data_IF_758191027459
#
_entry.id   IF_758191027459
#
_cell.length_a   1.000
_cell.length_b   1.000
_cell.length_c   1.000
_cell.angle_alpha   90.00
_cell.angle_beta   90.00
_cell.angle_gamma   90.00
#
_symmetry.space_group_name_H-M   'P 1'
#
loop_
_entity.id
_entity.type
_entity.pdbx_description
1 polymer ?
#
# COMPACT_ATOMS: atom_id res chain seq x y z
N UNK A 1 -30.78 -12.69 7.19
CA UNK A 1 -29.30 -12.12 6.71
C UNK A 1 -28.47 -13.28 7.45
N UNK A 2 -27.62 -13.17 6.73
CA UNK A 2 -26.67 -14.29 6.80
C UNK A 2 -25.51 -13.75 7.93
N UNK A 3 -24.89 -13.94 8.87
CA UNK A 3 -24.04 -13.16 10.03
C UNK A 3 -22.73 -12.41 9.07
N UNK A 4 -22.78 -11.23 9.08
CA UNK A 4 -21.83 -10.50 8.47
C UNK A 4 -20.40 -10.94 9.51
N UNK A 5 -19.84 -11.49 8.62
CA UNK A 5 -18.24 -11.36 9.26
C UNK A 5 -17.18 -10.73 9.57
N UNK A 6 -17.52 -10.94 11.61
CA UNK A 6 -16.43 -9.91 12.04
C UNK A 6 -15.15 -10.24 12.03
N UNK A 7 -14.17 -9.21 12.62
CA UNK A 7 -12.74 -9.81 13.02
C UNK A 7 -12.75 -10.29 14.67
N UNK A 8 -12.11 -11.54 14.51
CA UNK A 8 -11.82 -12.48 15.62
C UNK A 8 -11.19 -11.93 16.87
N UNK A 9 -10.17 -10.40 16.51
CA UNK A 9 -9.24 -10.23 17.60
C UNK A 9 -9.20 -8.80 17.36
N UNK A 10 -8.91 -7.84 18.50
CA UNK A 10 -8.01 -7.06 18.15
C UNK A 10 -6.61 -6.24 17.25
N UNK A 11 -5.75 -7.62 17.29
CA UNK A 11 -4.62 -7.60 16.83
C UNK A 11 -4.77 -7.73 14.95
N UNK A 12 -6.30 -8.60 14.63
CA UNK A 12 -6.63 -8.40 13.45
C UNK A 12 -7.15 -7.21 12.96
N UNK A 13 -7.79 -6.41 13.41
CA UNK A 13 -8.42 -5.52 13.44
C UNK A 13 -7.12 -4.26 12.86
N UNK A 14 -6.29 -4.09 13.58
CA UNK A 14 -5.01 -3.14 13.45
C UNK A 14 -4.09 -3.65 12.35
N UNK A 15 -3.82 -4.96 12.25
CA UNK A 15 -3.16 -5.27 11.19
C UNK A 15 -3.87 -5.44 9.84
N UNK A 16 -5.30 -5.59 9.81
CA UNK A 16 -5.49 -5.53 8.40
C UNK A 16 -6.16 -4.28 7.98
N UNK A 17 -6.21 -3.62 9.15
CA UNK A 17 -6.45 -1.98 8.50
C UNK A 17 -5.40 -1.41 8.48
N UNK A 18 -3.76 -1.75 8.94
CA UNK A 18 -2.70 -1.08 9.05
C UNK A 18 -2.33 -1.68 7.34
N UNK A 19 -2.47 -2.99 6.63
CA UNK A 19 -2.20 -3.19 5.79
C UNK A 19 -2.97 -2.56 4.88
N UNK A 20 -3.88 -2.35 4.94
CA UNK A 20 -4.99 -1.24 4.13
C UNK A 20 -3.78 -0.14 3.70
N UNK A 21 -3.72 0.94 5.01
CA UNK A 21 -2.77 1.93 4.63
C UNK A 21 -1.19 1.55 4.44
N UNK A 22 -0.46 0.51 4.92
CA UNK A 22 1.02 -0.15 3.99
C UNK A 22 0.46 -0.38 2.84
N UNK A 23 1.25 0.26 2.09
CA UNK A 23 1.12 -0.81 0.47
C UNK A 23 2.24 -0.07 -0.35
N UNK A 24 2.32 -0.35 -1.79
CA UNK A 24 3.02 0.52 -2.82
C UNK A 24 3.18 1.77 -2.31
N UNK A 25 2.20 2.66 -2.02
CA UNK A 25 2.49 4.26 -1.92
C UNK A 25 3.67 4.77 -0.87
N UNK A 26 3.59 3.61 0.08
CA UNK A 26 4.76 3.61 1.67
C UNK A 26 6.08 3.69 0.74
N UNK A 27 5.89 2.53 -0.29
CA UNK A 27 7.30 2.41 -0.32
C UNK A 27 7.69 3.02 -1.98
N UNK A 28 7.35 3.76 -2.18
CA UNK A 28 7.64 4.48 -3.62
C UNK A 28 7.54 5.86 -3.38
N UNK A 29 6.71 6.33 -3.35
CA UNK A 29 5.48 8.16 -3.40
C UNK A 29 5.85 8.52 -1.98
N UNK A 30 5.92 8.01 -0.82
CA UNK A 30 6.40 8.39 0.08
C UNK A 30 8.13 8.82 -0.12
N UNK A 31 9.03 8.08 -0.50
CA UNK A 31 10.34 8.55 -0.58
C UNK A 31 10.56 9.22 -1.38
N UNK A 32 10.09 9.30 -2.52
CA UNK A 32 9.92 10.68 -3.84
C UNK A 32 9.68 11.90 -3.32
N UNK A 33 8.87 11.80 -2.69
CA UNK A 33 8.18 13.11 -2.37
C UNK A 33 9.05 14.08 -1.39
N UNK A 34 9.20 13.00 0.01
CA UNK A 34 10.54 13.59 1.03
C UNK A 34 11.50 13.78 0.52
N UNK A 35 12.21 13.16 -0.86
CA UNK A 35 13.53 13.71 -1.69
C UNK A 35 13.05 14.95 -2.36
N UNK A 36 12.16 15.22 -2.90
CA UNK A 36 11.57 16.63 -3.53
C UNK A 36 11.17 17.78 -2.62
N UNK A 37 11.04 17.20 -1.50
CA UNK A 37 9.97 18.35 -0.73
C UNK A 37 10.99 18.89 0.69
N UNK A 38 12.19 18.42 0.40
CA UNK A 38 13.25 18.71 1.18
C UNK A 38 13.90 17.76 2.87
N UNK A 39 13.45 16.22 2.45
CA UNK A 39 13.86 15.15 3.30
C UNK A 39 12.40 15.19 4.80
N UNK A 40 13.00 15.83 5.84
CA UNK A 40 12.43 16.12 7.13
C UNK A 40 11.61 17.39 7.05
N UNK A 41 11.94 18.16 6.43
CA UNK A 41 11.19 19.22 6.04
C UNK A 41 9.79 18.41 5.63
N UNK A 42 10.00 17.79 4.79
CA UNK A 42 8.16 17.25 4.24
C UNK A 42 7.37 16.20 5.46
N UNK A 43 8.78 15.34 6.03
CA UNK A 43 8.34 14.46 7.17
C UNK A 43 7.55 15.55 8.00
N UNK A 44 7.99 16.13 8.18
CA UNK A 44 7.41 17.16 9.73
C UNK A 44 5.78 17.74 9.28
N UNK A 45 5.98 18.08 8.41
CA UNK A 45 4.82 18.98 7.42
C UNK A 45 3.35 17.69 7.32
N UNK A 46 4.05 16.69 6.64
CA UNK A 46 3.05 15.57 6.52
C UNK A 46 2.92 15.11 7.86
N UNK A 47 3.62 14.70 8.76
CA UNK A 47 2.89 14.33 10.35
C UNK A 47 2.24 15.58 10.93
N UNK A 48 2.19 16.36 10.44
CA UNK A 48 1.28 17.41 11.54
C UNK A 48 -0.22 16.92 10.74
N UNK A 49 -0.18 17.33 9.33
CA UNK A 49 -1.24 16.64 8.47
C UNK A 49 -1.79 15.52 8.85
N UNK A 50 -0.92 14.74 9.11
CA UNK A 50 -1.56 13.07 9.42
C UNK A 50 -2.42 13.18 11.10
N UNK A 51 -1.54 13.77 11.88
CA UNK A 51 -2.27 14.03 13.33
C UNK A 51 -3.78 14.99 13.14
N UNK A 52 -3.74 16.36 12.19
CA UNK A 52 -4.41 16.90 12.45
C UNK A 52 -5.76 16.70 11.65
N UNK A 53 -5.58 15.85 10.22
CA UNK A 53 -6.34 15.68 9.77
C UNK A 53 -6.55 14.65 9.45
N UNK A 54 -5.54 13.58 9.20
CA UNK A 54 -5.92 12.13 8.61
C UNK A 54 -6.32 11.26 10.14
N UNK A 55 -5.61 11.47 11.49
CA UNK A 55 -6.73 10.88 12.18
C UNK A 55 -7.79 11.05 13.06
N UNK A 56 -8.24 12.56 12.49
CA UNK A 56 -9.82 12.66 12.64
C UNK A 56 -10.55 11.81 11.48
N UNK A 57 -9.98 12.44 10.40
CA UNK A 57 -10.28 11.38 9.62
C UNK A 57 -10.77 10.09 9.52
N UNK A 58 -9.73 9.58 9.62
CA UNK A 58 -9.90 8.05 9.90
C UNK A 58 -10.79 7.66 10.71
N UNK A 59 -10.99 8.42 12.38
CA UNK A 59 -11.73 8.14 12.99
C UNK A 59 -13.03 8.22 12.71
N UNK A 60 -13.55 9.72 12.06
CA UNK A 60 -14.75 9.89 11.35
C UNK A 60 -15.48 8.66 10.43
N UNK A 61 -14.78 7.82 9.66
CA UNK A 61 -14.58 6.65 8.92
C UNK A 61 -15.19 5.76 9.56
N UNK A 62 -14.30 5.43 11.10
CA UNK A 62 -14.84 4.33 11.23
C UNK A 62 -15.84 4.28 12.48
N UNK A 63 -16.04 5.66 12.69
CA UNK A 63 -17.70 6.02 13.98
C UNK A 63 -18.49 5.64 12.51
N UNK A 64 -18.52 5.64 11.37
CA UNK A 64 -19.52 5.59 10.24
C UNK A 64 -19.65 4.44 10.07
N UNK A 65 -18.55 3.61 9.95
CA UNK A 65 -18.42 2.18 9.52
C UNK A 65 -19.09 1.51 10.62
N UNK A 66 -18.93 1.61 11.72
CA UNK A 66 -19.27 0.51 12.76
C UNK A 66 -20.15 0.94 13.39
N UNK A 67 -20.29 1.77 13.44
CA UNK A 67 -21.88 2.57 13.84
C UNK A 67 -23.31 1.61 12.70
N UNK A 68 -23.10 1.72 11.72
CA UNK A 68 -23.82 1.52 10.87
C UNK A 68 -23.69 0.08 10.10
N UNK A 69 -22.52 -0.75 10.25
CA UNK A 69 -22.35 -2.35 10.12
C UNK A 69 -22.47 -2.86 8.94
N UNK A 70 -22.40 -1.95 8.01
CA UNK A 70 -23.13 -2.04 6.30
C UNK A 70 -21.93 -1.81 5.93
N UNK A 71 -22.25 -2.08 4.50
CA UNK A 71 -21.06 -1.64 3.20
C UNK A 71 -20.90 -0.40 3.16
N UNK A 72 -20.04 0.50 2.73
CA UNK A 72 -19.75 1.92 2.77
C UNK A 72 -20.81 2.67 2.26
N UNK A 73 -21.50 2.50 1.19
CA UNK A 73 -22.41 2.99 0.21
C UNK A 73 -23.78 3.13 1.76
N UNK A 74 -24.24 1.85 2.08
CA UNK A 74 -25.76 2.02 3.02
C UNK A 74 -25.06 2.54 4.16
N UNK A 75 -23.96 2.39 4.61
CA UNK A 75 -23.17 3.29 5.72
C UNK A 75 -23.41 4.76 6.04
N UNK A 76 -23.16 5.51 4.77
CA UNK A 76 -23.52 7.05 4.66
C UNK A 76 -24.99 7.13 4.94
N UNK A 77 -26.05 6.21 3.94
CA UNK A 77 -27.20 6.16 3.64
C UNK A 77 -28.23 6.09 5.60
N UNK A 78 -27.44 5.18 6.03
CA UNK A 78 -28.25 5.00 7.26
C UNK A 78 -27.92 6.23 8.41
N UNK A 79 -27.03 6.51 8.40
CA UNK A 79 -26.34 7.38 9.69
C UNK A 79 -27.20 9.24 9.21
N UNK A 80 -27.08 9.19 7.90
CA UNK A 80 -28.17 10.43 7.67
C UNK A 80 -28.78 10.56 7.35
N UNK A 81 -29.73 9.44 7.47
CA UNK A 81 -31.42 9.71 7.51
C UNK A 81 -31.92 9.81 5.84
N UNK A 82 -31.33 10.27 4.65
CA UNK A 82 -31.28 10.36 3.30
C UNK A 82 -30.38 10.37 2.59
N UNK A 83 -30.59 10.11 1.21
CA UNK A 83 -30.29 9.54 -0.20
C UNK A 83 -29.09 10.52 -0.33
N UNK A 84 -28.59 11.68 0.19
CA UNK A 84 -27.83 12.91 -0.63
C UNK A 84 -26.90 12.57 -0.38
N UNK A 85 -26.21 11.64 0.69
CA UNK A 85 -24.93 10.91 1.57
C UNK A 85 -24.67 10.20 1.22
N UNK A 86 -25.75 8.93 0.44
CA UNK A 86 -25.59 7.68 -0.15
C UNK A 86 -24.37 8.15 -1.31
N UNK A 87 -24.52 9.32 -1.66
CA UNK A 87 -23.93 9.20 -3.10
C UNK A 87 -22.05 9.65 -2.43
N UNK A 88 -21.78 10.00 -1.77
CA UNK A 88 -20.74 9.85 -1.21
C UNK A 88 -19.76 8.42 -0.77
N UNK A 89 -20.76 7.26 -0.38
CA UNK A 89 -20.48 6.02 -0.56
C UNK A 89 -20.60 4.96 -1.71
N UNK A 90 -21.67 5.51 -2.65
CA UNK A 90 -21.05 5.25 -3.56
C UNK A 90 -20.34 5.76 -4.69
N UNK A 91 -19.78 6.89 -4.15
CA UNK A 91 -18.43 7.12 -5.33
C UNK A 91 -17.18 7.07 -4.90
N UNK A 92 -17.16 6.34 -3.00
CA UNK A 92 -16.25 6.40 -2.57
C UNK A 92 -15.90 4.33 -2.97
N UNK A 93 -17.11 3.69 -3.26
CA UNK A 93 -16.89 2.28 -3.54
C UNK A 93 -16.39 2.56 -5.52
N UNK A 94 -16.89 3.15 -6.07
CA UNK A 94 -16.40 3.32 -7.37
C UNK A 94 -15.02 3.81 -7.65
N UNK A 95 -14.96 4.83 -6.82
CA UNK A 95 -13.17 5.28 -6.57
C UNK A 95 -12.09 4.22 -6.27
N UNK A 96 -12.94 3.23 -5.73
CA UNK A 96 -12.15 1.89 -5.32
C UNK A 96 -11.74 0.67 -5.57
N UNK A 97 -12.96 0.64 -6.98
CA UNK A 97 -12.97 -0.05 -8.42
C UNK A 97 -11.89 0.15 -9.06
N UNK A 98 -11.98 1.35 -9.60
CA UNK A 98 -11.14 2.00 -10.27
C UNK A 98 -10.08 2.18 -10.00
N UNK A 99 -9.76 2.34 -8.53
CA UNK A 99 -8.16 2.56 -8.00
C UNK A 99 -7.43 0.99 -7.89
N UNK A 100 -8.28 -0.24 -7.56
CA UNK A 100 -7.95 -1.73 -7.26
C UNK A 100 -7.59 -1.70 -9.06
N UNK A 101 -8.12 -1.34 -10.52
CA UNK A 101 -8.27 -1.81 -11.89
C UNK A 101 -6.61 -1.28 -11.94
N UNK A 102 -5.95 -0.04 -11.55
CA UNK A 102 -4.60 0.32 -11.98
C UNK A 102 -3.51 -0.05 -10.93
N UNK A 103 -4.30 -0.39 -10.02
CA UNK A 103 -3.22 -1.13 -8.79
C UNK A 103 -2.63 -2.15 -9.20
N UNK A 104 -3.75 -3.48 -9.46
CA UNK A 104 -3.45 -4.86 -9.65
C UNK A 104 -2.55 -4.63 -10.73
N UNK A 105 -2.48 -3.76 -11.84
CA UNK A 105 -1.18 -3.69 -12.97
C UNK A 105 -0.15 -3.65 -12.20
N UNK A 106 -0.20 -2.77 -11.99
CA UNK A 106 1.47 -2.61 -10.91
C UNK A 106 1.49 -3.47 -10.41
N UNK A 107 0.87 -4.13 -9.00
CA UNK A 107 1.19 -5.46 -8.45
C UNK A 107 1.30 -6.94 -9.57
N UNK A 108 1.04 -6.67 -10.39
CA UNK A 108 1.57 -7.57 -11.24
C UNK A 108 2.83 -7.41 -11.86
N UNK A 109 3.28 -6.42 -11.87
CA UNK A 109 4.43 -5.98 -12.28
C UNK A 109 5.78 -6.28 -11.30
N UNK A 110 5.28 -6.06 -10.06
CA UNK A 110 5.96 -6.37 -8.47
C UNK A 110 5.67 -8.00 -8.57
N UNK A 111 5.11 -8.92 -8.66
CA UNK A 111 4.89 -10.39 -8.95
C UNK A 111 5.41 -10.94 -10.11
N UNK A 112 5.86 -10.31 -11.39
CA UNK A 112 6.45 -10.69 -12.33
C UNK A 112 8.31 -10.66 -11.96
N UNK A 113 8.05 -9.46 -11.78
CA UNK A 113 10.14 -9.16 -11.07
C UNK A 113 9.92 -9.99 -10.15
N UNK A 114 9.38 -10.20 -8.78
CA UNK A 114 9.67 -11.27 -7.89
C UNK A 114 10.07 -12.34 -8.72
N UNK A 115 9.51 -12.97 -10.03
CA UNK A 115 9.90 -14.33 -10.64
C UNK A 115 10.99 -14.03 -11.32
N UNK A 116 11.25 -12.73 -12.11
CA UNK A 116 12.11 -12.46 -12.69
C UNK A 116 13.79 -12.56 -11.49
N UNK A 117 13.02 -12.00 -10.26
CA UNK A 117 14.49 -12.35 -9.66
C UNK A 117 14.68 -13.23 -9.02
N UNK A 118 13.90 -14.50 -8.59
CA UNK A 118 14.10 -15.73 -8.58
C UNK A 118 15.33 -16.37 -9.52
N UNK A 119 14.36 -16.16 -10.94
CA UNK A 119 15.08 -16.99 -11.88
C UNK A 119 16.60 -15.89 -12.91
N UNK A 120 16.86 -14.91 -11.97
CA UNK A 120 17.84 -14.41 -12.07
C UNK A 120 18.08 -13.41 -13.33
N UNK A 121 16.31 -13.20 -13.76
CA UNK A 121 16.41 -12.16 -15.30
C UNK A 121 16.61 -10.83 -14.91
N UNK A 122 16.66 -10.08 -13.61
CA UNK A 122 16.94 -9.02 -13.34
C UNK A 122 18.61 -8.94 -13.11
N UNK A 123 19.37 -9.80 -13.53
CA UNK A 123 20.58 -9.47 -13.10
C UNK A 123 20.99 -9.05 -14.96
N UNK A 124 21.76 -7.66 -14.90
CA UNK A 124 22.61 -7.04 -16.28
C UNK A 124 22.63 -5.47 -16.01
N UNK A 125 23.41 -4.93 -16.68
CA UNK A 125 23.76 -3.82 -16.31
C UNK A 125 22.23 -2.41 -16.34
N UNK A 126 22.58 -1.22 -15.91
CA UNK A 126 21.27 -0.65 -16.35
C UNK A 126 20.82 -0.65 -17.04
N UNK A 127 21.19 -0.61 -18.18
CA UNK A 127 20.86 -0.64 -19.65
C UNK A 127 20.07 -1.92 -20.14
N UNK A 128 20.39 -2.98 -19.63
CA UNK A 128 19.54 -4.27 -19.37
C UNK A 128 18.51 -4.51 -18.86
N UNK A 129 18.23 -3.55 -17.52
CA UNK A 129 16.95 -3.40 -16.61
C UNK A 129 16.59 -2.80 -17.60
N UNK A 130 16.19 -1.33 -17.86
CA UNK A 130 15.67 -0.44 -18.59
C UNK A 130 15.00 -1.18 -19.66
N UNK A 131 16.15 -2.11 -20.50
CA UNK A 131 15.26 -2.81 -21.91
C UNK A 131 14.58 -3.64 -21.19
N UNK A 132 14.79 -4.74 -20.42
CA UNK A 132 13.59 -5.62 -19.87
C UNK A 132 12.71 -4.84 -18.84
N UNK A 133 12.51 -3.73 -18.36
CA UNK A 133 11.11 -3.24 -18.47
C UNK A 133 10.55 -2.68 -19.51
N UNK A 134 11.03 -2.22 -20.47
CA UNK A 134 10.29 -1.60 -21.62
C UNK A 134 9.61 -2.50 -22.40
N UNK A 135 10.55 -3.77 -22.57
CA UNK A 135 9.84 -4.98 -23.27
C UNK A 135 8.91 -5.78 -22.46
N UNK A 136 9.01 -5.85 -20.68
CA UNK A 136 7.46 -6.22 -20.43
C UNK A 136 6.37 -5.40 -20.38
N UNK A 137 6.48 -4.35 -20.08
CA UNK A 137 5.44 -3.38 -20.03
C UNK A 137 4.87 -2.87 -21.17
N UNK A 138 5.81 -2.81 -22.52
CA UNK A 138 5.31 -2.74 -23.84
C UNK A 138 4.73 -3.64 -24.23
N UNK A 139 4.63 -4.92 -23.89
CA UNK A 139 3.64 -6.61 -24.06
C UNK A 139 2.28 -6.15 -23.82
N UNK A 140 1.54 -6.64 -24.57
CA UNK A 140 -0.03 -6.70 -25.21
C UNK A 140 -0.20 -7.58 -23.52
N UNK A 141 0.20 -9.07 -23.63
CA UNK A 141 -0.50 -10.23 -23.18
C UNK A 141 0.39 -10.11 -21.57
N UNK A 142 1.59 -9.93 -21.22
CA UNK A 142 2.71 -10.32 -20.07
C UNK A 142 1.94 -9.75 -19.18
N UNK A 143 2.25 -8.04 -19.24
CA UNK A 143 1.56 -7.39 -17.53
C UNK A 143 -0.21 -7.49 -17.13
N UNK A 144 -0.88 -8.11 -18.50
CA UNK A 144 -1.80 -8.15 -18.20
C UNK A 144 -2.36 -9.63 -17.51
N UNK A 145 -1.24 -10.98 -17.91
CA UNK A 145 -1.30 -11.80 -17.48
C UNK A 145 -0.85 -11.87 -15.90
N UNK A 146 0.11 -11.19 -15.85
CA UNK A 146 0.09 -11.14 -14.06
C UNK A 146 -0.32 -10.34 -13.08
N UNK A 147 -1.29 -9.04 -14.04
CA UNK A 147 -2.36 -8.28 -13.05
C UNK A 147 -3.60 -9.22 -12.77
N UNK A 148 -3.83 -10.53 -13.83
CA UNK A 148 -5.02 -11.17 -13.19
C UNK A 148 -5.00 -12.31 -12.54
N UNK A 149 -2.88 -13.00 -12.52
CA UNK A 149 -2.33 -13.64 -12.01
C UNK A 149 -2.91 -12.98 -10.32
N UNK A 150 -2.35 -11.93 -10.07
CA UNK A 150 -2.36 -10.77 -8.79
C UNK A 150 -3.49 -10.95 -8.26
N UNK A 151 -4.75 -10.51 -9.05
CA UNK A 151 -5.91 -10.26 -8.58
C UNK A 151 -6.84 -11.73 -7.72
N UNK A 152 -6.05 -12.73 -8.81
CA UNK A 152 -7.30 -14.06 -8.44
C UNK A 152 -6.18 -14.72 -6.99
N UNK A 153 -4.92 -14.26 -6.63
CA UNK A 153 -4.06 -14.37 -5.72
C UNK A 153 -5.03 -13.36 -4.83
N UNK A 154 -5.46 -11.97 -4.81
CA UNK A 154 -6.13 -11.29 -3.87
C UNK A 154 -7.73 -11.93 -3.61
N UNK A 155 -8.10 -12.55 -4.79
CA UNK A 155 -9.51 -12.95 -4.67
C UNK A 155 -9.85 -14.55 -3.86
N UNK A 156 -8.69 -15.19 -3.60
CA UNK A 156 -8.89 -16.33 -3.09
C UNK A 156 -8.41 -15.90 -1.69
N UNK A 157 -7.94 -14.71 -0.88
CA UNK A 157 -8.00 -14.26 0.39
C UNK A 157 -9.17 -13.40 0.50
N UNK A 158 -9.92 -12.79 -0.48
CA UNK A 158 -11.30 -12.26 -0.05
C UNK A 158 -12.50 -13.08 0.38
N UNK A 159 -12.94 -14.06 -0.54
CA UNK A 159 -13.59 -15.14 -0.93
C UNK A 159 -13.55 -15.97 0.56
N UNK A 160 -12.31 -16.07 1.18
CA UNK A 160 -12.57 -16.98 2.47
C UNK A 160 -13.00 -16.15 3.53
N UNK A 161 -13.38 -14.66 3.97
CA UNK A 161 -14.04 -13.55 4.67
C UNK A 161 -13.11 -13.01 5.34
N UNK A 162 -13.94 -12.22 6.06
CA UNK A 162 -13.11 -11.02 7.07
C UNK A 162 -11.77 -11.91 7.80
N UNK A 163 -12.50 -13.18 8.51
CA UNK A 163 -12.04 -13.73 9.82
C UNK A 163 -11.01 -14.89 9.43
N UNK A 164 -11.26 -15.29 8.05
CA UNK A 164 -10.77 -16.70 7.87
C UNK A 164 -10.00 -16.65 6.63
N UNK A 165 -9.96 -15.48 5.95
CA UNK A 165 -9.02 -14.72 4.73
C UNK A 165 -8.55 -13.34 5.00
N UNK A 166 -8.89 -12.20 5.26
CA UNK A 166 -8.31 -11.02 5.43
C UNK A 166 -7.54 -11.12 7.21
N UNK A 167 -8.40 -11.60 7.98
CA UNK A 167 -7.34 -11.46 9.24
C UNK A 167 -5.97 -12.25 9.26
N UNK A 168 -6.72 -13.71 8.75
CA UNK A 168 -5.54 -14.61 8.61
C UNK A 168 -4.07 -14.10 7.90
N UNK A 169 -4.33 -13.66 6.61
CA UNK A 169 -3.31 -13.26 5.80
C UNK A 169 -2.73 -11.93 6.77
N UNK A 170 -3.50 -11.07 6.71
CA UNK A 170 -3.11 -9.46 6.97
C UNK A 170 -1.85 -10.12 9.05
N UNK A 171 -2.67 -11.09 9.67
CA UNK A 171 -2.04 -11.27 10.71
C UNK A 171 -0.17 -11.84 10.10
N UNK A 172 0.15 -12.73 9.13
CA UNK A 172 1.29 -12.93 8.38
C UNK A 172 1.88 -11.94 7.44
N UNK A 173 1.10 -11.70 6.75
CA UNK A 173 1.49 -10.95 5.83
C UNK A 173 2.36 -9.05 6.71
N UNK A 174 1.78 -8.66 7.40
CA UNK A 174 1.74 -7.30 7.46
C UNK A 174 3.78 -7.51 9.02
N UNK A 175 3.38 -8.81 9.50
CA UNK A 175 4.83 -9.35 10.10
C UNK A 175 5.98 -9.40 8.77
N UNK A 176 5.54 -10.29 8.51
CA UNK A 176 6.35 -10.83 7.50
C UNK A 176 7.19 -9.49 6.64
N UNK A 177 5.79 -8.05 6.06
CA UNK A 177 6.31 -7.19 5.35
C UNK A 177 7.91 -6.43 6.36
N UNK A 178 7.04 -6.05 7.20
CA UNK A 178 8.13 -5.49 8.49
C UNK A 178 9.33 -6.03 8.83
N UNK A 179 9.73 -7.21 8.81
CA UNK A 179 10.75 -7.77 9.29
C UNK A 179 11.44 -7.85 7.49
N UNK A 180 10.98 -8.13 6.39
CA UNK A 180 11.73 -7.86 5.42
C UNK A 180 12.13 -6.39 5.39
N UNK A 181 11.46 -5.33 5.16
CA UNK A 181 11.72 -4.11 5.33
C UNK A 181 13.25 -3.76 6.26
N UNK A 182 13.50 -4.25 7.20
CA UNK A 182 13.95 -3.93 8.33
C UNK A 182 15.43 -4.85 7.54
N UNK A 183 15.46 -5.92 7.32
CA UNK A 183 16.58 -6.97 6.99
C UNK A 183 17.42 -5.68 5.40
N UNK A 184 16.28 -5.20 4.63
CA UNK A 184 16.76 -4.16 3.79
C UNK A 184 17.01 -2.88 4.02
N UNK A 185 16.46 -2.23 4.94
CA UNK A 185 17.09 -0.63 5.63
C UNK A 185 18.99 -1.34 6.04
N UNK A 186 18.87 -2.28 6.97
CA UNK A 186 19.89 -2.55 7.55
C UNK A 186 21.16 -3.02 6.58
N UNK A 187 20.65 -3.60 5.34
CA UNK A 187 22.05 -3.58 4.19
C UNK A 187 22.10 -2.21 3.28
N UNK A 188 21.12 -1.45 3.29
CA UNK A 188 20.82 0.04 2.40
C UNK A 188 21.70 0.26 3.36
N UNK A 189 21.67 0.83 5.01
CA UNK A 189 22.34 1.34 5.71
C UNK A 189 23.72 0.81 5.93
N UNK A 190 24.19 -0.10 5.61
CA UNK A 190 25.50 -0.78 5.94
C UNK A 190 26.63 -0.07 4.60
N UNK A 191 25.72 0.40 3.58
CA UNK A 191 26.51 0.53 2.38
C UNK A 191 27.82 1.91 2.59
N UNK A 192 28.99 1.76 1.80
CA UNK A 192 30.06 3.08 1.49
C UNK A 192 28.85 4.19 1.35
N UNK A 193 28.87 5.47 2.42
CA UNK A 193 28.72 6.40 2.01
C UNK A 193 26.92 6.74 2.62
N UNK A 194 26.56 6.18 2.70
CA UNK A 194 24.70 5.07 2.58
C UNK A 194 24.44 6.44 4.12
N UNK A 195 25.62 6.74 5.17
CA UNK A 195 24.62 8.25 6.13
C UNK A 195 24.42 9.44 5.33
N UNK A 196 24.97 10.18 4.25
CA UNK A 196 24.71 10.57 3.23
C UNK A 196 23.22 10.84 3.02
N UNK A 197 22.71 9.79 2.45
CA UNK A 197 21.39 9.29 2.75
C UNK A 197 21.01 9.99 3.71
N UNK A 198 20.68 9.09 4.64
CA UNK A 198 20.31 8.81 6.32
C UNK A 198 20.14 10.73 6.21
N UNK A 199 20.95 11.18 6.04
CA UNK A 199 20.94 12.88 6.19
C UNK A 199 20.07 13.31 5.39
N UNK A 200 20.32 13.17 4.38
CA UNK A 200 19.70 13.82 3.04
C UNK A 200 17.91 13.78 3.86
N UNK A 201 17.44 12.41 4.27
CA UNK A 201 16.18 12.20 4.81
C UNK A 201 15.23 12.81 6.21
N UNK A 202 16.27 12.66 7.07
CA UNK A 202 16.47 12.99 8.11
C UNK A 202 16.80 14.41 8.56
N UNK A 203 17.58 15.21 7.74
CA UNK A 203 17.78 16.58 8.34
C UNK A 203 16.83 17.25 7.27
N UNK A 204 16.53 18.32 7.90
CA UNK A 204 14.94 19.15 7.83
C UNK A 204 16.21 20.24 7.01
N UNK A 205 15.46 20.34 5.65
CA UNK A 205 15.48 21.62 4.02
C UNK A 205 14.58 22.28 4.06
N UNK A 206 14.20 23.00 4.94
CA UNK A 206 13.18 23.84 4.58
C UNK A 206 13.60 25.43 3.43
N UNK A 207 14.58 25.53 3.03
CA UNK A 207 14.74 25.78 1.51
C UNK A 207 14.21 25.35 0.48
N UNK A 208 13.41 24.01 0.05
CA UNK A 208 12.93 23.29 -0.49
C UNK A 208 11.30 23.46 -0.73
N UNK A 209 10.88 24.06 0.71
CA UNK A 209 9.52 24.15 1.14
C UNK A 209 8.60 25.25 0.52
N UNK A 210 8.15 24.74 -0.56
CA UNK A 210 7.57 25.58 -1.54
C UNK A 210 5.93 26.04 -0.96
N UNK A 211 4.89 26.46 -1.92
CA UNK A 211 3.54 26.59 -1.30
C UNK A 211 2.67 25.39 -1.85
N UNK A 212 3.23 24.49 -2.29
CA UNK A 212 2.71 23.16 -2.98
C UNK A 212 2.84 21.84 -2.24
N UNK A 213 3.99 22.26 -1.23
CA UNK A 213 4.82 21.30 -0.09
C UNK A 213 3.20 20.79 0.59
N UNK A 214 2.69 21.76 1.27
CA UNK A 214 1.49 21.49 1.93
C UNK A 214 0.06 20.94 1.34
N UNK A 215 -0.12 21.08 0.03
CA UNK A 215 -0.94 20.27 -0.36
C UNK A 215 -0.23 18.58 -0.88
N UNK A 216 0.82 19.00 -1.30
CA UNK A 216 1.30 17.23 -1.56
C UNK A 216 1.77 16.51 -0.82
N UNK A 217 2.06 16.89 0.86
CA UNK A 217 2.19 16.25 2.28
C UNK A 217 0.24 15.94 2.50
N UNK A 218 -0.44 16.40 2.07
CA UNK A 218 -2.01 16.70 2.61
C UNK A 218 -2.35 15.19 1.62
N UNK A 219 -1.97 15.12 0.04
CA UNK A 219 -2.45 14.37 -0.31
C UNK A 219 -2.16 12.88 -0.29
N UNK A 220 -0.55 13.09 0.18
CA UNK A 220 0.07 11.63 0.94
C UNK A 220 -0.74 11.37 2.19
N UNK A 221 -0.97 12.06 3.19
CA UNK A 221 -1.64 11.65 4.20
C UNK A 221 -2.66 11.14 4.02
N UNK A 222 -3.67 11.36 3.27
CA UNK A 222 -4.85 10.47 2.80
C UNK A 222 -4.63 9.43 2.18
N UNK A 223 -3.87 9.49 0.54
CA UNK A 223 -3.38 8.24 0.49
C UNK A 223 -2.69 7.49 0.85
N UNK A 224 -2.45 7.71 1.68
CA UNK A 224 -1.32 6.65 2.82
C UNK A 224 -1.87 6.22 3.91
N UNK A 225 -3.71 6.77 4.49
CA UNK A 225 -4.16 6.35 5.37
C UNK A 225 -5.47 5.66 4.52
N UNK A 226 -5.61 5.53 3.38
CA UNK A 226 -6.62 4.85 2.37
C UNK A 226 -7.60 5.69 2.78
N UNK A 227 -7.93 6.95 3.23
CA UNK A 227 -9.20 7.81 3.45
C UNK A 227 -9.45 8.59 2.61
N UNK A 228 -11.01 8.33 3.00
CA UNK A 228 -11.81 8.43 1.50
C UNK A 228 -12.25 8.09 0.42
N UNK A 229 -11.84 6.83 0.41
CA UNK A 229 -11.52 5.83 -0.76
C UNK A 229 -12.89 4.38 0.16
N UNK A 230 -13.42 4.73 0.90
CA UNK A 230 -14.49 4.11 1.70
C UNK A 230 -14.07 2.72 2.16
N UNK A 231 -12.47 2.85 1.70
CA UNK A 231 -12.08 1.33 2.32
C UNK A 231 -11.85 1.30 4.13
N UNK A 232 -11.66 2.68 5.10
CA UNK A 232 -11.46 2.46 6.59
C UNK A 232 -13.31 2.43 7.08
N UNK A 233 -14.16 2.97 6.23
CA UNK A 233 -15.64 2.68 6.46
C UNK A 233 -15.67 1.44 6.81
N UNK A 234 -15.52 0.81 5.37
CA UNK A 234 -16.07 -0.88 5.18
C UNK A 234 -15.01 -1.56 6.25
N UNK A 235 -13.91 -1.54 6.82
CA UNK A 235 -13.30 -2.14 7.39
C UNK A 235 -13.66 -2.37 8.70
N UNK A 236 -13.85 -0.88 9.29
CA UNK A 236 -14.80 -0.53 10.84
C UNK A 236 -16.28 -0.98 10.95
N UNK A 237 -16.89 -1.61 9.70
CA UNK A 237 -18.17 -2.28 9.80
C UNK A 237 -18.08 -3.60 10.51
N UNK A 238 -16.89 -4.34 10.44
CA UNK A 238 -16.20 -5.77 10.77
C UNK A 238 -16.17 -5.29 12.14
N UNK A 239 -16.20 -3.77 12.97
CA UNK A 239 -15.78 -3.94 14.07
C UNK A 239 -16.19 -4.48 15.54
N UNK A 240 -16.06 -4.59 16.60
CA UNK A 240 -16.81 -4.99 17.36
C UNK A 240 -17.34 -3.95 17.92
N UNK A 241 -18.55 -4.00 19.26
CA UNK A 241 -18.72 -2.77 20.30
C UNK A 241 -17.77 -2.06 21.06
N UNK A 242 -16.84 -2.86 21.61
CA UNK A 242 -15.92 -3.06 22.32
C UNK A 242 -14.89 -2.54 21.92
N UNK A 243 -14.34 -2.70 20.31
CA UNK A 243 -13.18 -2.06 20.00
C UNK A 243 -12.98 -0.37 20.36
N UNK A 244 -11.97 0.15 20.92
CA UNK A 244 -11.66 1.47 21.08
C UNK A 244 -11.06 2.44 19.90
N UNK A 245 -11.86 3.23 19.07
CA UNK A 245 -11.90 3.21 17.96
C UNK A 245 -10.65 4.77 17.84
N UNK A 246 -10.37 5.02 18.78
CA UNK A 246 -9.19 6.28 18.85
C UNK A 246 -8.20 5.70 19.04
N UNK A 247 -8.16 4.34 19.70
CA UNK A 247 -6.60 3.66 20.08
C UNK A 247 -6.18 2.85 18.71
N UNK A 248 -7.44 2.45 18.35
CA UNK A 248 -6.91 1.59 17.07
C UNK A 248 -6.59 2.76 15.69
N UNK A 249 -6.78 3.51 15.88
CA UNK A 249 -6.64 4.99 14.82
C UNK A 249 -5.11 4.78 15.13
N UNK A 250 -4.75 5.27 16.39
CA UNK A 250 -3.26 5.95 16.50
C UNK A 250 -2.41 5.05 16.26
N UNK A 251 -2.72 3.63 16.55
CA UNK A 251 -2.29 2.78 16.33
C UNK A 251 -1.92 1.91 15.01
N UNK A 252 -2.65 2.41 14.27
CA UNK A 252 -2.87 2.07 12.38
C UNK A 252 -1.64 3.60 11.76
N UNK A 253 -1.91 4.74 12.40
CA UNK A 253 -1.63 5.82 11.96
C UNK A 253 0.34 5.82 12.66
N UNK A 254 0.24 5.17 13.67
CA UNK A 254 1.80 4.77 14.16
C UNK A 254 2.58 3.99 12.77
N UNK A 255 1.72 3.37 12.77
CA UNK A 255 2.59 1.71 12.05
C UNK A 255 2.68 2.09 10.72
N UNK A 256 1.66 2.76 9.95
CA UNK A 256 1.76 3.47 8.69
C UNK A 256 2.89 4.21 8.93
N UNK A 257 3.10 5.48 9.37
CA UNK A 257 3.99 6.15 9.79
C UNK A 257 5.82 5.74 9.51
N UNK A 258 5.99 4.63 10.69
CA UNK A 258 7.30 4.26 10.79
C UNK A 258 7.39 3.68 8.87
N UNK A 259 6.60 3.02 8.76
CA UNK A 259 6.86 1.55 7.50
C UNK A 259 7.40 3.09 6.42
N UNK A 260 6.66 3.54 6.52
CA UNK A 260 6.93 5.10 5.25
C UNK A 260 8.18 5.73 5.51
N UNK A 261 8.44 5.77 6.88
CA UNK A 261 10.24 6.33 7.65
C UNK A 261 10.74 5.26 7.01
N UNK A 262 10.92 3.94 6.74
CA UNK A 262 12.20 2.81 7.21
C UNK A 262 12.11 2.42 5.67
N UNK A 263 11.02 2.66 4.40
CA UNK A 263 10.79 2.74 2.72
C UNK A 263 11.93 3.91 2.92
N UNK A 264 11.64 5.14 3.13
CA UNK A 264 13.02 6.21 2.94
C UNK A 264 14.65 5.67 3.35
N UNK A 265 14.32 5.15 4.12
CA UNK A 265 15.89 4.89 4.83
C UNK A 265 16.33 3.55 4.45
N UNK A 266 15.26 2.79 2.98
CA UNK A 266 15.63 1.83 2.30
C UNK A 266 16.58 2.16 1.20
N UNK A 267 15.62 3.18 0.66
CA UNK A 267 16.31 3.85 -0.78
C UNK A 267 16.68 4.78 -0.65
N UNK A 268 16.83 6.11 0.23
CA UNK A 268 17.72 7.11 0.43
C UNK A 268 19.61 6.90 0.56
N UNK A 269 19.79 5.78 1.59
CA UNK A 269 20.98 5.20 1.82
C UNK A 269 21.78 4.66 0.72
N UNK A 270 20.86 3.67 0.11
CA UNK A 270 21.24 3.00 -0.91
C UNK A 270 21.45 3.80 -2.46
N UNK A 271 20.59 4.82 -2.78
CA UNK A 271 20.91 5.57 -3.71
C UNK A 271 21.71 6.50 -3.73
N UNK A 272 22.27 7.27 -2.63
CA UNK A 272 23.61 7.95 -2.29
C UNK A 272 24.73 7.14 -2.38
N UNK A 273 24.35 5.91 -2.17
CA UNK A 273 26.10 5.19 -1.71
C UNK A 273 26.43 5.02 -3.05
N UNK A 274 25.45 5.04 -4.49
CA UNK A 274 25.67 4.61 -5.97
C UNK A 274 25.74 6.35 -6.68
N UNK A 275 25.92 7.07 -5.73
CA UNK A 275 25.68 8.70 -6.77
C UNK A 275 24.51 8.56 -7.26
N UNK A 276 23.39 8.09 -7.65
CA UNK A 276 21.76 7.78 -8.69
C UNK A 276 20.87 8.36 -7.56
N UNK A 277 20.55 9.79 -8.46
CA UNK A 277 19.14 10.47 -7.64
C UNK A 277 17.74 9.55 -8.45
N UNK A 278 17.21 9.07 -6.94
CA UNK A 278 15.89 8.23 -7.20
C UNK A 278 14.95 9.28 -7.95
N UNK A 279 14.35 8.41 -8.80
CA UNK A 279 13.54 8.98 -9.74
C UNK A 279 11.94 8.80 -9.21
N UNK A 280 10.71 9.19 -10.30
CA UNK A 280 9.42 9.24 -9.66
C UNK A 280 9.25 7.95 -9.87
N UNK A 281 7.80 7.30 -9.30
CA UNK A 281 6.69 6.54 -10.18
C UNK A 281 7.15 4.86 -10.30
N UNK A 282 6.86 4.42 -11.46
CA UNK A 282 7.50 3.38 -11.26
C UNK A 282 8.71 2.70 -11.91
N UNK A 283 9.56 3.88 -12.43
CA UNK A 283 10.94 3.82 -12.74
C UNK A 283 11.58 3.56 -11.32
N UNK A 284 11.14 4.27 -10.61
CA UNK A 284 12.01 4.27 -9.12
C UNK A 284 11.92 2.60 -9.04
N UNK A 285 10.67 2.41 -8.80
CA UNK A 285 11.17 0.97 -8.62
C UNK A 285 11.17 -0.42 -9.63
N UNK A 286 10.90 -0.37 -10.58
CA UNK A 286 11.56 -1.41 -12.08
C UNK A 286 13.16 -0.88 -12.31
N UNK A 287 13.26 0.14 -12.57
CA UNK A 287 14.58 0.46 -13.17
C UNK A 287 15.50 1.05 -12.37
N UNK A 288 15.23 2.45 -11.21
CA UNK A 288 16.62 2.67 -10.30
C UNK A 288 16.96 1.96 -9.44
N UNK A 289 15.98 1.18 -8.82
CA UNK A 289 16.16 0.68 -7.41
C UNK A 289 16.79 -0.82 -7.75
N UNK A 290 16.43 -1.52 -8.63
CA UNK A 290 17.42 -2.89 -8.97
C UNK A 290 18.63 -2.15 -9.50
N UNK A 291 18.65 -1.11 -10.67
CA UNK A 291 20.40 -0.58 -10.70
C UNK A 291 21.07 -0.41 -9.50
N UNK A 292 20.42 0.50 -8.44
CA UNK A 292 21.29 1.07 -7.18
C UNK A 292 21.61 -0.46 -6.54
N UNK A 293 20.74 -1.54 -6.58
CA UNK A 293 20.85 -2.62 -5.51
C UNK A 293 21.89 -3.52 -6.20
N UNK A 294 21.92 -3.23 -7.42
CA UNK A 294 23.56 -4.22 -7.74
C UNK A 294 23.97 -3.08 -8.47
N UNK A 295 24.57 -1.99 -8.11
CA UNK A 295 25.45 -1.15 -7.94
C UNK A 295 26.51 -1.36 -6.42
N UNK A 296 25.37 -1.19 -5.37
CA UNK A 296 25.44 -1.36 -4.08
C UNK A 296 26.35 -2.50 -3.55
N UNK A 297 25.51 -3.80 -4.45
CA UNK A 297 25.78 -4.89 -3.97
C UNK A 297 26.77 -5.58 -4.80
N UNK A 298 27.19 -5.00 -6.13
CA UNK A 298 27.91 -5.74 -7.54
C UNK A 298 29.41 -6.52 -6.94
N UNK A 299 29.98 -6.02 -5.86
CA UNK A 299 30.93 -7.24 -5.18
C UNK A 299 30.50 -8.16 -3.88
N UNK A 300 29.18 -8.40 -4.24
CA UNK A 300 28.93 -9.36 -3.52
C UNK A 300 27.70 -9.83 -4.00
N UNK A 301 28.28 -10.95 -5.03
CA UNK A 301 27.13 -11.19 -5.70
C UNK A 301 25.80 -11.99 -5.46
N UNK A 302 25.62 -12.42 -4.64
CA UNK A 302 25.04 -13.57 -4.10
C UNK A 302 24.20 -12.57 -2.47
N UNK A 303 24.75 -11.85 -1.90
CA UNK A 303 23.90 -10.84 -1.24
C UNK A 303 23.47 -9.77 -2.38
N UNK A 304 23.53 -9.51 -3.54
CA UNK A 304 22.58 -8.58 -4.20
C UNK A 304 21.12 -9.76 -4.63
N UNK A 305 21.87 -10.36 -5.15
CA UNK A 305 20.34 -11.47 -5.46
C UNK A 305 19.96 -11.53 -4.48
N UNK A 306 20.02 -12.07 -3.59
CA UNK A 306 19.36 -11.84 -1.94
C UNK A 306 18.34 -10.54 -1.98
N UNK A 307 18.96 -9.63 -2.04
CA UNK A 307 18.51 -8.48 -1.56
C UNK A 307 17.27 -8.27 -2.48
N UNK A 308 17.90 -8.10 -4.10
CA UNK A 308 16.86 -8.11 -4.65
C UNK A 308 15.02 -9.18 -5.00
N UNK A 309 15.65 -10.36 -4.80
CA UNK A 309 14.33 -11.79 -4.43
C UNK A 309 13.79 -10.53 -3.16
N UNK A 310 14.26 -10.20 -1.82
CA UNK A 310 13.53 -9.87 -1.08
C UNK A 310 13.26 -8.33 -1.02
N UNK A 311 13.76 -7.50 -1.88
CA UNK A 311 12.78 -6.41 -2.17
C UNK A 311 11.72 -6.61 -2.78
N UNK A 312 11.47 -7.23 -3.95
CA UNK A 312 10.55 -7.54 -4.73
C UNK A 312 9.25 -8.45 -3.82
N UNK A 313 9.62 -9.36 -3.26
CA UNK A 313 9.16 -10.09 -2.34
C UNK A 313 8.30 -8.96 -1.50
N UNK A 314 8.79 -8.01 -0.85
CA UNK A 314 8.43 -7.36 -0.16
C UNK A 314 7.52 -6.27 -0.88
N UNK A 315 7.69 -5.95 -2.15
CA UNK A 315 6.53 -5.56 -2.85
C UNK A 315 5.23 -6.20 -3.26
N UNK A 316 5.87 -7.14 -2.88
CA UNK A 316 4.32 -8.00 -3.60
C UNK A 316 3.78 -8.37 -1.81
N UNK A 317 4.35 -8.59 -1.08
CA UNK A 317 3.00 -8.68 0.08
C UNK A 317 2.71 -7.24 0.68
N UNK A 318 3.44 -5.68 0.11
CA UNK A 318 2.57 -4.76 0.30
C UNK A 318 1.39 -4.54 -0.64
N UNK A 319 1.48 -4.98 -2.10
CA UNK A 319 0.65 -4.31 -2.81
C UNK A 319 -0.61 -5.48 -2.49
N UNK A 320 -0.45 -6.83 -1.97
CA UNK A 320 -1.12 -7.76 -2.28
C UNK A 320 -2.32 -7.53 -0.31
N UNK A 321 -1.43 -6.73 0.64
CA UNK A 321 -2.25 -6.14 1.45
C UNK A 321 -3.22 -4.91 1.51
N UNK A 322 -2.88 -4.12 0.38
CA UNK A 322 -3.78 -3.65 0.08
C UNK A 322 -4.97 -4.03 -0.94
N UNK A 323 -4.24 -4.58 -2.37
CA UNK A 323 -5.44 -5.18 -3.15
C UNK A 323 -6.51 -6.06 -2.20
N UNK A 324 -6.20 -6.65 -1.18
CA UNK A 324 -7.19 -7.61 -0.25
C UNK A 324 -8.49 -5.84 0.36
N UNK A 325 -7.38 -5.34 0.40
CA UNK A 325 -8.45 -4.50 1.33
C UNK A 325 -9.36 -3.53 0.42
N UNK A 326 -8.77 -2.92 -0.86
CA UNK A 326 -9.60 -2.36 -1.85
C UNK A 326 -10.57 -3.46 -2.79
N UNK A 327 -10.33 -4.64 -2.43
CA UNK A 327 -11.53 -5.67 -3.07
C UNK A 327 -12.67 -5.87 -2.12
N UNK A 328 -12.07 -5.71 -1.04
CA UNK A 328 -13.07 -6.39 0.22
C UNK A 328 -14.72 -4.86 -0.12
N UNK A 329 -13.95 -3.62 -0.56
CA UNK A 329 -14.97 -2.64 -0.70
C UNK A 329 -16.28 -3.06 -1.91
N UNK A 330 -15.75 -3.39 -3.10
CA UNK A 330 -16.59 -3.64 -4.09
C UNK A 330 -17.18 -5.10 -3.74
N UNK A 331 -16.70 -6.15 -2.59
CA UNK A 331 -17.36 -7.38 -2.73
C UNK A 331 -18.06 -7.08 -1.45
N UNK A 332 -17.65 -6.39 -0.85
CA UNK A 332 -19.19 -5.90 0.64
C UNK A 332 -20.45 -5.26 -0.21
N UNK A 333 -19.90 -4.53 -1.00
CA UNK A 333 -20.84 -3.79 -1.69
C UNK A 333 -22.08 -4.48 -2.65
N UNK A 334 -21.40 -5.30 -3.49
CA UNK A 334 -22.05 -6.36 -4.05
C UNK A 334 -22.90 -7.27 -3.18
N UNK A 335 -21.97 -7.74 -2.33
CA UNK A 335 -22.64 -9.11 -1.33
C UNK A 335 -23.90 -8.67 -0.85
N UNK A 336 -24.27 -7.16 -0.39
CA UNK A 336 -25.19 -6.81 0.52
C UNK A 336 -26.13 -5.87 -0.30
N UNK A 337 -25.51 -5.35 -1.38
CA UNK A 337 -26.74 -4.53 -2.38
C UNK A 337 -27.39 -5.47 -3.06
N UNK A 338 -26.94 -6.53 -3.80
CA UNK A 338 -27.48 -7.59 -5.02
C UNK A 338 -27.90 -9.02 -3.93
N UNK A 339 -27.69 -8.91 -2.52
CA UNK A 339 -28.26 -9.95 -1.46
C UNK A 339 -27.97 -11.38 -2.31
N UNK A 340 -26.63 -11.79 -2.86
CA UNK A 340 -25.90 -12.74 -3.66
C UNK A 340 -25.10 -13.00 -2.55
N UNK A 341 -24.04 -14.31 -2.88
CA UNK A 341 -23.12 -14.76 -1.67
C UNK A 341 -21.85 -14.03 -2.59
N UNK A 342 -20.97 -13.86 -1.02
CA UNK A 342 -20.11 -13.35 -0.78
C UNK A 342 -19.34 -13.91 -2.12
N UNK A 343 -18.94 -15.11 -2.40
CA UNK A 343 -18.14 -15.61 -3.63
C UNK A 343 -18.51 -14.86 -5.23
N UNK A 344 -20.32 -14.83 -4.93
CA UNK A 344 -20.55 -14.09 -6.30
C UNK A 344 -20.15 -13.10 -6.47
N UNK A 345 -20.13 -11.91 -5.24
CA UNK A 345 -19.82 -10.41 -5.25
C UNK A 345 -18.69 -10.13 -5.47
N UNK A 346 -17.58 -11.26 -4.95
CA UNK A 346 -16.00 -11.16 -5.21
C UNK A 346 -15.71 -11.24 -6.44
N UNK A 347 -16.14 -12.31 -7.21
CA UNK A 347 -16.51 -12.54 -8.72
C UNK A 347 -16.66 -11.03 -9.39
N UNK A 348 -17.38 -10.29 -9.19
CA UNK A 348 -18.09 -9.47 -9.93
C UNK A 348 -16.62 -8.12 -9.66
N UNK A 349 -16.10 -8.10 -8.23
CA UNK A 349 -15.42 -7.00 -8.54
C UNK A 349 -13.78 -7.81 -9.23
N UNK A 350 -13.79 -9.16 -9.56
CA UNK A 350 -12.64 -9.18 -9.91
C UNK A 350 -12.38 -9.09 -11.72
N UNK A 351 -13.65 -9.68 -11.95
CA UNK A 351 -14.10 -9.36 -13.43
C UNK A 351 -14.16 -8.16 -14.04
N UNK A 352 -14.59 -6.70 -13.09
CA UNK A 352 -14.71 -5.23 -13.30
C UNK A 352 -13.48 -4.73 -13.06
N UNK A 353 -12.19 -5.56 -12.39
CA UNK A 353 -10.80 -5.21 -12.46
C UNK A 353 -10.51 -5.63 -13.64
N UNK A 354 -10.37 -7.22 -14.01
CA UNK A 354 -9.41 -7.72 -15.30
C UNK A 354 -9.83 -6.87 -16.65
N UNK A 355 -11.22 -6.20 -17.07
CA UNK A 355 -11.87 -5.59 -18.30
C UNK A 355 -11.18 -4.45 -17.57
#
# INVERSE_FOLDING_TARGET
MENRGNFGSKLGVILATAGSAVGLGNVWRFPYMAGQNGGAAFILIYFVCIILLGLPGMMSEFIIGRHSAANAARSYTNLAGGKSWAFMGYMGVFTSMIILGFYAVVAGWCLQYLYASIMGGVHGDANYVKEYFVAFSSDSIKPTLWSVVFILLTHFVVVRGVRNGIEKASKVLMPLLFVLLIIIVVASCSLPGAMKGVDFLLKPDFSKVDQNVLLEALGQAFFSLSLGTACLCTYASYFSRQTNLLKSASQIVVIDTIIAILAGLMIFPAAFSVGVNPDSGPSLIFITLPNVFQLAFGGMPVVGYLISVLFYALLVLAALTSTISMHEIGTAFFYEERKISRKSGAWIETIACCV
#
